data_IF_719130007418
#
_entry.id   IF_719130007418
#
_cell.length_a   1.000
_cell.length_b   1.000
_cell.length_c   1.000
_cell.angle_alpha   90.00
_cell.angle_beta   90.00
_cell.angle_gamma   90.00
#
_symmetry.space_group_name_H-M   'P 1'
#
loop_
_entity.id
_entity.type
_entity.pdbx_description
1 polymer ?
#
# COMPACT_ATOMS: atom_id res chain seq x y z
N UNK A 1 26.66 56.06 6.84
CA UNK A 1 28.35 56.03 8.04
C UNK A 1 28.59 54.47 7.86
N UNK A 2 29.79 55.00 8.05
CA UNK A 2 31.00 54.17 7.27
C UNK A 2 31.39 53.30 9.26
N UNK A 3 31.06 51.97 8.71
CA UNK A 3 31.55 50.85 10.21
C UNK A 3 32.68 51.17 11.30
N UNK A 4 33.98 52.50 10.74
CA UNK A 4 34.50 53.50 11.33
C UNK A 4 34.13 54.21 12.23
N UNK A 5 33.09 54.89 12.01
CA UNK A 5 31.99 55.77 13.06
C UNK A 5 31.48 55.27 13.99
N UNK A 6 30.49 53.82 13.76
CA UNK A 6 29.95 53.26 14.84
C UNK A 6 30.61 52.72 15.64
N UNK A 7 32.02 52.23 15.80
CA UNK A 7 32.88 51.73 16.71
C UNK A 7 33.46 53.20 17.46
N UNK A 8 32.98 54.45 17.47
CA UNK A 8 33.48 55.31 17.74
C UNK A 8 32.35 56.13 18.94
N UNK A 9 31.29 55.83 18.86
CA UNK A 9 29.99 56.14 19.63
C UNK A 9 29.31 55.22 19.42
N UNK A 10 29.40 55.04 21.16
CA UNK A 10 28.34 53.66 21.48
C UNK A 10 27.02 53.76 21.70
N UNK A 11 26.45 54.90 21.73
CA UNK A 11 25.36 55.41 21.54
C UNK A 11 24.85 54.72 19.93
N UNK A 12 25.31 54.50 19.01
CA UNK A 12 25.09 54.26 17.38
C UNK A 12 25.57 52.81 17.44
N UNK A 13 26.83 52.22 18.11
CA UNK A 13 27.35 50.61 17.78
C UNK A 13 26.04 49.60 17.66
N UNK A 14 25.21 49.78 18.98
CA UNK A 14 24.16 48.72 18.82
C UNK A 14 23.01 48.91 18.19
N UNK A 15 22.55 50.10 17.65
CA UNK A 15 21.50 49.96 16.53
C UNK A 15 21.98 49.65 14.71
N UNK A 16 23.63 50.11 14.82
CA UNK A 16 23.97 49.58 13.84
C UNK A 16 24.49 48.09 13.47
N UNK A 17 24.90 47.54 14.74
CA UNK A 17 25.11 46.14 14.48
C UNK A 17 23.26 45.18 14.86
N UNK A 18 22.51 45.88 14.93
CA UNK A 18 21.07 45.33 14.82
C UNK A 18 20.47 45.30 13.57
N UNK A 19 20.79 47.03 13.01
CA UNK A 19 20.29 47.07 11.59
C UNK A 19 21.20 46.21 10.25
N UNK A 20 22.57 45.72 10.49
CA UNK A 20 23.09 44.85 9.89
C UNK A 20 22.85 43.79 9.71
N UNK A 21 22.33 43.39 10.94
CA UNK A 21 21.80 41.83 10.99
C UNK A 21 20.46 41.41 10.44
N UNK A 22 19.65 42.72 10.95
CA UNK A 22 18.15 42.50 10.48
C UNK A 22 18.08 42.54 8.76
N UNK A 23 19.36 43.40 8.46
CA UNK A 23 19.46 43.24 6.82
C UNK A 23 19.38 42.02 5.96
N UNK A 24 20.54 41.11 6.61
CA UNK A 24 21.24 40.06 6.33
C UNK A 24 19.88 38.79 6.38
N UNK A 25 18.89 39.23 7.43
CA UNK A 25 17.98 37.99 7.64
C UNK A 25 16.61 38.63 6.41
N UNK A 26 16.55 40.21 6.00
CA UNK A 26 15.64 40.35 5.24
C UNK A 26 15.97 40.08 3.98
N UNK A 27 17.52 40.52 3.60
CA UNK A 27 17.80 39.62 2.28
C UNK A 27 17.73 38.15 2.21
N UNK A 28 17.78 37.41 3.22
CA UNK A 28 17.59 35.93 3.00
C UNK A 28 16.45 35.48 2.93
N UNK A 29 15.74 35.64 3.44
CA UNK A 29 13.90 35.71 3.67
C UNK A 29 13.27 36.41 2.47
N UNK A 30 13.66 37.79 1.63
CA UNK A 30 13.57 37.67 0.32
C UNK A 30 13.60 36.91 -0.92
N UNK A 31 14.81 36.22 -0.48
CA UNK A 31 15.10 35.16 -1.71
C UNK A 31 14.81 34.10 -1.36
N UNK A 32 14.06 33.55 -0.30
CA UNK A 32 12.97 32.07 -0.10
C UNK A 32 11.77 32.63 -0.36
N UNK A 33 11.61 33.75 -0.09
CA UNK A 33 10.53 33.80 -1.21
C UNK A 33 10.04 34.21 -2.96
N UNK A 34 11.45 34.12 -3.25
CA UNK A 34 11.10 34.37 -4.94
C UNK A 34 12.04 32.47 -5.41
N UNK A 35 11.78 31.68 -4.24
CA UNK A 35 12.13 30.71 -5.13
C UNK A 35 10.93 29.53 -4.81
N UNK A 36 9.62 29.57 -4.74
CA UNK A 36 8.82 28.53 -4.56
C UNK A 36 9.28 27.12 -4.11
N UNK A 37 10.06 27.17 -3.83
CA UNK A 37 10.52 25.72 -3.47
C UNK A 37 10.38 25.67 -1.86
N UNK A 38 10.04 24.78 -1.55
CA UNK A 38 10.33 24.68 0.15
C UNK A 38 11.51 24.62 1.13
N UNK A 39 11.29 25.34 2.15
CA UNK A 39 12.23 25.94 2.95
C UNK A 39 13.59 25.21 2.50
N UNK A 40 14.70 25.65 2.44
CA UNK A 40 15.77 25.25 3.24
C UNK A 40 16.10 25.79 4.32
N UNK A 41 16.19 25.65 5.44
CA UNK A 41 16.35 26.18 6.71
C UNK A 41 17.59 26.97 6.29
N UNK A 42 17.68 28.36 6.61
CA UNK A 42 19.08 29.21 6.94
C UNK A 42 18.90 29.07 8.62
N UNK A 43 20.37 28.76 9.16
CA UNK A 43 20.32 27.98 10.79
C UNK A 43 20.98 29.56 11.38
N UNK A 44 19.40 30.53 12.19
CA UNK A 44 20.28 31.18 13.07
C UNK A 44 20.32 29.98 14.18
N UNK A 45 21.75 30.44 15.02
CA UNK A 45 22.36 29.56 15.40
C UNK A 45 21.73 29.58 17.12
N UNK A 46 20.27 30.27 17.27
CA UNK A 46 19.75 29.85 18.88
C UNK A 46 18.09 30.08 18.31
N UNK A 47 17.57 30.09 17.26
CA UNK A 47 16.17 29.25 17.71
C UNK A 47 15.42 27.76 17.07
N UNK A 48 15.61 27.55 18.32
CA UNK A 48 15.50 25.68 18.28
C UNK A 48 14.11 25.56 17.84
N UNK A 49 13.71 25.20 16.48
CA UNK A 49 12.51 24.83 15.60
C UNK A 49 12.06 23.79 16.35
N UNK A 50 11.58 24.20 17.23
CA UNK A 50 10.37 23.30 18.56
C UNK A 50 9.10 22.67 17.34
N UNK A 51 8.82 22.86 16.12
CA UNK A 51 8.25 22.26 15.21
C UNK A 51 8.97 21.12 14.68
N UNK A 52 10.38 21.08 14.40
CA UNK A 52 10.92 20.30 13.49
C UNK A 52 10.92 18.96 13.80
N UNK A 53 11.11 18.66 15.14
CA UNK A 53 11.48 17.15 16.16
C UNK A 53 9.73 16.52 15.72
N UNK A 54 8.41 17.47 15.79
CA UNK A 54 7.13 16.90 15.82
C UNK A 54 6.90 16.70 14.10
N UNK A 55 7.33 17.41 13.15
CA UNK A 55 6.75 17.58 12.04
C UNK A 55 7.39 16.67 11.04
N UNK A 56 8.71 15.81 11.25
CA UNK A 56 9.34 14.93 10.33
C UNK A 56 9.05 13.47 10.98
N UNK A 57 8.62 13.27 12.12
CA UNK A 57 8.05 12.00 12.41
C UNK A 57 6.55 11.81 11.96
N UNK A 58 5.67 12.97 11.54
CA UNK A 58 4.52 12.82 10.99
C UNK A 58 4.44 12.55 9.72
N UNK A 59 5.37 13.30 9.19
CA UNK A 59 5.51 13.44 7.91
C UNK A 59 5.36 11.48 7.28
N UNK A 60 7.12 11.53 8.09
CA UNK A 60 6.91 9.94 8.26
C UNK A 60 6.25 8.96 7.72
N UNK A 61 5.55 9.07 9.34
CA UNK A 61 3.89 8.60 9.28
C UNK A 61 2.98 8.41 8.61
N UNK A 62 2.55 10.34 8.01
CA UNK A 62 1.86 10.15 6.90
C UNK A 62 2.11 9.06 5.66
N UNK A 63 3.47 8.96 5.07
CA UNK A 63 3.98 8.61 3.77
C UNK A 63 3.50 7.23 4.25
N UNK A 64 3.93 6.27 5.52
CA UNK A 64 3.98 4.97 5.74
C UNK A 64 2.60 4.06 5.72
N UNK A 65 1.69 5.08 6.18
CA UNK A 65 0.28 4.87 6.07
C UNK A 65 -0.33 4.95 4.81
N UNK A 66 -0.14 6.12 3.68
CA UNK A 66 -0.12 5.89 2.44
C UNK A 66 0.26 5.06 1.52
N UNK A 67 1.51 4.53 2.07
CA UNK A 67 2.15 3.10 1.32
C UNK A 67 1.22 2.49 2.05
N UNK A 68 0.96 1.67 2.90
CA UNK A 68 0.26 0.54 3.78
C UNK A 68 -1.28 0.82 2.85
N UNK A 69 -1.59 1.74 2.66
CA UNK A 69 -3.27 2.26 2.32
C UNK A 69 -3.01 1.33 0.27
N UNK A 70 -1.86 1.48 -0.42
CA UNK A 70 -1.81 1.14 -2.01
C UNK A 70 -1.47 -0.32 -1.83
N UNK A 71 -0.41 -0.86 -0.54
CA UNK A 71 -0.46 -1.95 -0.94
C UNK A 71 -1.58 -2.94 -0.33
N UNK A 72 -2.87 -2.32 0.44
CA UNK A 72 -3.71 -2.70 0.92
C UNK A 72 -4.75 -2.80 -0.43
N UNK A 73 -4.71 -1.80 -1.33
CA UNK A 73 -5.75 -1.57 -2.53
C UNK A 73 -5.34 -2.52 -3.59
N UNK A 74 -3.37 -2.78 -3.54
CA UNK A 74 -2.89 -3.55 -4.57
C UNK A 74 -3.08 -5.26 -3.84
N UNK A 75 -3.77 -5.70 -2.44
CA UNK A 75 -3.88 -6.90 -2.07
C UNK A 75 -5.39 -6.91 -2.51
N UNK A 76 -6.38 -6.09 -2.83
CA UNK A 76 -7.86 -6.23 -2.68
C UNK A 76 -7.90 -6.53 -3.97
N UNK A 77 -7.21 -6.10 -5.18
CA UNK A 77 -6.80 -6.13 -6.55
C UNK A 77 -6.88 -7.66 -6.85
N UNK A 78 -5.87 -8.23 -6.16
CA UNK A 78 -5.47 -9.33 -6.25
C UNK A 78 -5.94 -10.54 -5.99
N UNK A 79 -6.70 -10.28 -4.68
CA UNK A 79 -7.78 -10.98 -4.05
C UNK A 79 -8.74 -11.19 -4.95
N UNK A 80 -9.14 -10.35 -5.69
CA UNK A 80 -10.38 -10.19 -6.94
C UNK A 80 -10.16 -10.73 -8.47
N UNK A 81 -8.87 -10.58 -8.52
CA UNK A 81 -8.98 -11.41 -9.65
C UNK A 81 -8.33 -12.69 -9.38
N UNK A 82 -7.68 -13.26 -8.21
CA UNK A 82 -7.99 -14.75 -8.11
C UNK A 82 -9.76 -15.33 -7.50
N UNK A 83 -10.35 -14.59 -7.13
CA UNK A 83 -11.73 -15.11 -6.89
C UNK A 83 -12.34 -15.01 -8.45
N UNK A 84 -12.27 -14.09 -9.45
CA UNK A 84 -12.62 -14.22 -10.60
C UNK A 84 -12.17 -15.38 -11.30
N UNK A 85 -10.86 -15.81 -11.39
CA UNK A 85 -10.40 -16.80 -11.84
C UNK A 85 -11.17 -18.05 -10.92
N UNK A 86 -11.08 -18.22 -10.09
CA UNK A 86 -12.09 -19.11 -9.15
C UNK A 86 -13.37 -19.39 -9.49
N UNK A 87 -14.27 -18.12 -9.36
CA UNK A 87 -15.42 -18.20 -10.48
C UNK A 87 -15.54 -18.86 -11.60
N UNK A 88 -14.73 -18.88 -12.68
CA UNK A 88 -14.33 -19.58 -13.62
C UNK A 88 -14.31 -20.80 -13.89
N UNK A 89 -13.37 -21.10 -12.98
CA UNK A 89 -12.99 -22.36 -12.30
C UNK A 89 -14.23 -23.63 -12.31
N UNK A 90 -14.98 -22.65 -10.82
CA UNK A 90 -16.31 -23.44 -9.88
C UNK A 90 -17.49 -23.65 -11.42
N UNK A 91 -17.62 -22.95 -12.03
CA UNK A 91 -18.40 -22.67 -13.50
C UNK A 91 -18.63 -23.67 -14.46
N UNK A 92 -16.83 -24.18 -14.64
CA UNK A 92 -16.56 -25.20 -15.45
C UNK A 92 -16.73 -26.66 -14.66
N UNK A 93 -16.58 -26.40 -13.71
CA UNK A 93 -16.31 -28.06 -12.66
C UNK A 93 -17.67 -27.85 -12.25
N UNK A 94 -18.74 -27.22 -12.63
CA UNK A 94 -20.44 -27.38 -12.34
C UNK A 94 -20.46 -28.19 -13.86
N UNK A 95 -20.22 -27.20 -14.82
CA UNK A 95 -20.14 -28.21 -16.36
C UNK A 95 -19.52 -29.72 -16.33
N UNK A 96 -18.61 -29.92 -15.77
CA UNK A 96 -17.78 -31.39 -15.45
C UNK A 96 -18.91 -31.75 -14.68
N UNK A 97 -19.35 -31.86 -13.94
CA UNK A 97 -20.68 -32.37 -13.01
C UNK A 97 -21.42 -32.94 -13.71
N UNK A 98 -21.88 -32.27 -14.24
CA UNK A 98 -23.20 -32.85 -15.12
C UNK A 98 -22.76 -33.75 -16.49
N UNK A 99 -22.09 -32.98 -17.30
CA UNK A 99 -21.15 -34.50 -17.74
C UNK A 99 -20.78 -35.74 -17.22
N UNK A 100 -19.80 -36.05 -16.65
CA UNK A 100 -20.11 -36.83 -15.87
C UNK A 100 -21.73 -37.11 -14.70
N UNK A 101 -22.28 -36.69 -14.88
CA UNK A 101 -24.18 -37.47 -14.51
C UNK A 101 -24.57 -37.61 -15.48
N UNK A 102 -24.15 -37.32 -16.86
CA UNK A 102 -24.71 -38.07 -18.11
C UNK A 102 -24.41 -39.32 -18.43
N UNK A 103 -22.85 -39.22 -18.16
CA UNK A 103 -21.88 -40.08 -18.14
C UNK A 103 -22.48 -41.54 -17.42
N UNK A 104 -23.03 -41.56 -16.50
CA UNK A 104 -23.63 -42.69 -15.23
C UNK A 104 -24.68 -42.96 -15.73
N UNK A 105 -25.30 -42.65 -16.73
CA UNK A 105 -26.15 -43.63 -17.60
C UNK A 105 -25.85 -44.88 -18.29
N UNK A 106 -26.10 -45.83 -18.01
CA UNK A 106 -25.98 -47.34 -18.37
C UNK A 106 -26.54 -47.59 -19.58
N UNK A 107 -27.14 -46.71 -20.27
CA UNK A 107 -27.66 -47.02 -21.55
C UNK A 107 -27.08 -46.54 -22.44
N UNK A 108 -25.97 -45.67 -22.25
CA UNK A 108 -25.47 -45.35 -23.60
C UNK A 108 -24.17 -45.70 -23.94
N UNK A 109 -23.78 -45.86 -25.67
CA UNK A 109 -23.12 -46.39 -26.27
C UNK A 109 -21.57 -45.78 -25.82
N UNK A 110 -21.01 -46.86 -25.92
CA UNK A 110 -19.62 -46.66 -26.19
C UNK A 110 -18.98 -45.43 -27.11
N UNK A 111 -19.82 -45.21 -28.11
CA UNK A 111 -19.48 -44.12 -28.50
C UNK A 111 -19.75 -42.47 -28.09
N UNK A 112 -21.09 -42.37 -27.35
CA UNK A 112 -21.41 -41.58 -26.63
C UNK A 112 -20.45 -40.95 -25.41
N UNK A 113 -20.23 -42.19 -24.66
CA UNK A 113 -19.46 -42.13 -23.51
C UNK A 113 -17.79 -41.70 -24.00
N UNK A 114 -17.52 -41.75 -25.09
CA UNK A 114 -16.15 -41.70 -25.82
C UNK A 114 -16.17 -39.79 -26.03
N UNK A 115 -17.68 -39.39 -26.64
CA UNK A 115 -17.58 -37.89 -26.74
C UNK A 115 -18.01 -37.57 -25.60
N UNK A 116 -18.68 -37.40 -23.95
CA UNK A 116 -18.44 -37.10 -23.30
C UNK A 116 -17.30 -36.77 -22.45
N UNK A 117 -16.46 -38.30 -22.81
CA UNK A 117 -15.08 -38.04 -22.14
C UNK A 117 -13.65 -37.12 -22.71
N UNK A 118 -14.20 -37.24 -24.18
CA UNK A 118 -13.32 -35.76 -24.75
C UNK A 118 -14.04 -34.62 -24.00
N UNK A 119 -14.82 -34.10 -24.41
CA UNK A 119 -15.43 -33.26 -23.72
C UNK A 119 -15.37 -32.68 -22.35
N UNK A 120 -14.92 -33.59 -21.58
CA UNK A 120 -14.31 -33.72 -20.35
C UNK A 120 -13.32 -33.50 -19.91
N UNK A 121 -12.26 -33.73 -21.47
CA UNK A 121 -10.84 -33.65 -21.22
C UNK A 121 -10.72 -32.24 -21.65
N UNK A 122 -11.14 -31.72 -22.87
CA UNK A 122 -11.70 -30.28 -23.07
C UNK A 122 -11.78 -29.20 -22.16
N UNK A 123 -12.51 -29.74 -20.49
CA UNK A 123 -13.37 -29.07 -19.95
C UNK A 123 -11.70 -28.80 -18.65
N UNK A 124 -11.16 -29.80 -18.74
CA UNK A 124 -9.91 -29.85 -17.95
C UNK A 124 -8.96 -29.13 -18.95
N UNK A 125 -8.67 -29.07 -19.94
CA UNK A 125 -8.32 -27.94 -20.34
C UNK A 125 -8.26 -26.49 -20.60
N UNK A 126 -9.09 -26.53 -20.09
CA UNK A 126 -10.00 -25.20 -19.75
C UNK A 126 -9.70 -24.96 -18.51
N UNK A 127 -9.82 -25.75 -18.00
CA UNK A 127 -9.34 -25.11 -16.47
C UNK A 127 -7.54 -24.84 -16.16
N UNK A 128 -7.02 -25.37 -17.15
CA UNK A 128 -5.66 -25.23 -16.92
C UNK A 128 -5.05 -23.68 -17.86
N UNK A 129 -6.10 -23.75 -18.54
CA UNK A 129 -5.89 -22.13 -19.27
C UNK A 129 -6.18 -21.41 -18.22
N UNK A 130 -7.22 -21.01 -17.34
CA UNK A 130 -8.03 -20.29 -16.58
C UNK A 130 -7.02 -20.16 -15.80
N UNK A 131 -6.18 -21.16 -14.53
CA UNK A 131 -5.30 -21.27 -14.33
C UNK A 131 -3.96 -20.69 -13.74
N UNK A 132 -3.95 -20.29 -15.36
CA UNK A 132 -2.70 -19.97 -15.83
C UNK A 132 -2.47 -18.26 -16.66
N UNK A 133 -4.07 -18.29 -17.15
CA UNK A 133 -4.39 -17.03 -17.52
C UNK A 133 -5.03 -15.66 -16.38
N UNK A 134 -5.12 -16.34 -15.41
CA UNK A 134 -5.25 -15.86 -13.92
C UNK A 134 -4.34 -15.20 -13.99
N UNK A 135 -3.67 -13.89 -13.86
CA UNK A 135 -2.24 -13.30 -13.91
C UNK A 135 -2.84 -11.93 -13.03
N UNK A 136 -1.90 -11.38 -12.34
CA UNK A 136 -1.54 -10.01 -12.32
C UNK A 136 -0.04 -9.32 -11.90
N UNK A 137 0.55 -8.47 -13.00
CA UNK A 137 1.36 -8.14 -12.78
C UNK A 137 2.79 -9.20 -13.49
N UNK A 138 1.77 -9.92 -14.24
CA UNK A 138 2.50 -10.82 -15.08
C UNK A 138 3.19 -12.11 -14.23
N UNK A 139 2.29 -12.51 -12.75
CA UNK A 139 2.59 -13.67 -11.69
C UNK A 139 1.13 -14.24 -12.00
N UNK A 140 0.87 -15.54 -12.65
CA UNK A 140 -0.27 -16.18 -12.04
C UNK A 140 -0.13 -16.07 -10.62
N UNK A 141 -1.64 -16.27 -10.16
CA UNK A 141 -2.11 -16.42 -9.11
C UNK A 141 -2.48 -17.83 -8.46
N UNK A 142 -3.36 -18.26 -8.95
CA UNK A 142 -4.03 -19.89 -8.85
C UNK A 142 -2.97 -20.92 -9.49
N UNK A 143 -2.17 -20.98 -10.40
CA UNK A 143 -1.72 -22.38 -10.83
C UNK A 143 -0.57 -22.89 -10.01
N UNK A 144 -0.41 -22.34 -8.42
CA UNK A 144 0.21 -23.07 -7.63
C UNK A 144 2.18 -22.61 -8.06
N UNK A 145 1.94 -21.36 -7.98
CA UNK A 145 3.12 -20.79 -8.12
C UNK A 145 3.28 -19.86 -7.17
N UNK A 146 1.96 -18.95 -6.92
CA UNK A 146 1.95 -18.01 -6.07
C UNK A 146 1.98 -18.79 -4.58
N UNK A 147 3.30 -18.45 -4.24
CA UNK A 147 3.68 -18.50 -2.90
C UNK A 147 2.92 -17.86 -1.60
N UNK A 148 3.09 -17.90 -0.95
CA UNK A 148 2.97 -17.04 0.68
C UNK A 148 3.57 -15.84 0.19
N UNK A 149 2.48 -14.81 0.37
CA UNK A 149 2.91 -13.30 0.39
C UNK A 149 2.74 -12.75 0.97
N UNK A 150 3.79 -11.90 2.36
CA UNK A 150 3.65 -11.43 3.57
C UNK A 150 3.16 -9.80 2.64
N UNK A 151 2.68 -8.75 3.09
CA UNK A 151 1.91 -8.19 2.83
C UNK A 151 1.88 -6.80 3.71
N UNK A 152 2.97 -6.08 3.86
CA UNK A 152 2.69 -4.80 4.92
C UNK A 152 1.98 -3.72 5.25
N UNK A 153 0.51 -4.29 5.46
CA UNK A 153 -0.24 -3.37 5.72
C UNK A 153 -0.11 -1.91 6.64
N UNK A 154 0.64 -2.17 7.33
CA UNK A 154 0.43 -0.69 8.62
C UNK A 154 -0.22 -1.20 9.73
N UNK A 155 -0.13 -2.43 9.92
CA UNK A 155 -0.37 -2.33 11.25
C UNK A 155 0.39 -3.52 11.95
N UNK A 156 0.17 -3.51 13.25
CA UNK A 156 1.12 -4.28 14.02
C UNK A 156 1.03 -6.19 13.35
N UNK A 157 0.12 -6.41 13.05
CA UNK A 157 0.34 -7.39 12.31
C UNK A 157 0.81 -7.52 10.61
N UNK A 158 1.44 -8.54 10.10
CA UNK A 158 1.55 -8.15 8.33
C UNK A 158 1.01 -9.24 8.02
N UNK A 159 -0.18 -9.20 7.06
CA UNK A 159 -0.86 -10.10 6.32
C UNK A 159 -0.07 -10.96 5.07
N UNK A 160 -0.41 -12.18 6.01
CA UNK A 160 0.01 -13.46 4.83
C UNK A 160 -1.24 -13.79 3.97
N UNK A 161 -0.95 -14.17 2.71
CA UNK A 161 -2.07 -14.41 1.63
C UNK A 161 -1.00 -15.53 0.86
N UNK A 162 -1.88 -16.82 1.07
CA UNK A 162 -1.26 -17.89 0.57
C UNK A 162 -2.54 -18.57 -0.54
N UNK A 163 -2.60 -18.32 -1.69
CA UNK A 163 -3.32 -18.68 -2.48
C UNK A 163 -3.54 -20.47 -3.16
N UNK A 164 -4.37 -20.88 -2.94
CA UNK A 164 -4.22 -22.20 -3.09
C UNK A 164 -4.14 -22.99 -4.95
N UNK A 165 -3.72 -24.46 -5.41
CA UNK A 165 -3.38 -24.27 -6.27
C UNK A 165 -4.88 -24.98 -7.42
N UNK A 166 -5.11 -23.66 -8.08
CA UNK A 166 -6.91 -24.41 -8.91
C UNK A 166 -5.99 -24.88 -10.06
N UNK A 167 -5.14 -25.35 -10.44
CA UNK A 167 -5.03 -26.53 -11.78
C UNK A 167 -5.85 -27.68 -11.56
N UNK A 168 -5.57 -28.81 -12.62
CA UNK A 168 -6.14 -29.96 -12.88
C UNK A 168 -5.93 -30.73 -11.76
N UNK A 169 -4.36 -30.36 -11.30
CA UNK A 169 -3.34 -31.21 -10.40
C UNK A 169 -3.90 -30.78 -8.54
N UNK A 170 -4.10 -29.69 -8.80
CA UNK A 170 -4.18 -28.98 -7.47
C UNK A 170 -5.82 -29.26 -7.03
N UNK A 171 -6.72 -29.22 -8.02
CA UNK A 171 -7.98 -30.07 -7.49
C UNK A 171 -7.93 -31.67 -7.69
N UNK A 172 -7.21 -32.40 -7.64
CA UNK A 172 -7.37 -34.00 -8.48
C UNK A 172 -7.84 -34.50 -9.43
N UNK A 173 -7.86 -33.67 -10.55
CA UNK A 173 -8.64 -34.18 -11.57
C UNK A 173 -7.54 -34.94 -12.44
N UNK A 174 -6.07 -34.98 -11.89
CA UNK A 174 -4.99 -35.63 -12.43
C UNK A 174 -4.66 -36.93 -11.53
N UNK A 175 -3.69 -37.59 -12.18
CA UNK A 175 -3.04 -38.44 -11.17
C UNK A 175 -2.57 -37.63 -10.04
N UNK A 176 -2.68 -38.26 -8.84
CA UNK A 176 -1.95 -37.40 -7.55
C UNK A 176 -1.53 -38.40 -6.42
N UNK A 177 -0.95 -38.57 -6.03
CA UNK A 177 -0.08 -39.59 -4.61
C UNK A 177 -1.03 -39.28 -3.23
N UNK A 178 -1.49 -37.33 -3.40
CA UNK A 178 -1.78 -37.17 -2.01
C UNK A 178 -2.34 -36.05 -2.69
N UNK A 179 -4.21 -35.29 -2.33
CA UNK A 179 -3.96 -33.71 -2.53
C UNK A 179 -3.95 -33.36 -1.42
N UNK A 180 -3.18 -31.40 -1.97
CA UNK A 180 -3.06 -30.82 -0.97
C UNK A 180 -4.06 -29.63 -1.15
N UNK A 181 -4.27 -29.38 0.20
CA UNK A 181 -4.53 -27.49 0.29
C UNK A 181 -4.08 -26.74 1.08
N UNK A 182 -3.33 -25.50 1.07
CA UNK A 182 -2.47 -24.89 0.78
C UNK A 182 -1.28 -25.47 2.17
N UNK A 183 -1.29 -26.84 1.39
CA UNK A 183 0.09 -27.61 2.71
C UNK A 183 -0.39 -28.76 3.30
N UNK A 184 -1.63 -28.61 3.78
CA UNK A 184 -2.44 -29.54 4.50
C UNK A 184 -3.23 -30.48 3.43
N UNK A 185 -3.21 -31.85 4.05
CA UNK A 185 -3.83 -33.08 3.60
C UNK A 185 -4.67 -33.11 3.17
N UNK A 186 -5.78 -33.63 1.72
CA UNK A 186 -7.16 -33.07 2.02
C UNK A 186 -7.65 -34.90 1.77
N UNK A 187 -8.45 -35.48 2.69
CA UNK A 187 -9.10 -36.52 2.75
C UNK A 187 -10.24 -36.69 1.86
N UNK A 188 -10.50 -38.02 1.16
CA UNK A 188 -11.35 -38.58 0.34
C UNK A 188 -12.80 -37.79 0.74
N UNK A 189 -13.34 -37.61 1.70
CA UNK A 189 -14.47 -36.88 1.72
C UNK A 189 -14.26 -35.41 1.92
N UNK A 190 -13.38 -35.05 1.41
CA UNK A 190 -13.05 -33.01 1.40
C UNK A 190 -12.38 -32.64 2.21
N UNK A 191 -12.62 -33.51 3.64
CA UNK A 191 -11.56 -32.93 4.66
C UNK A 191 -10.16 -32.42 4.64
N UNK A 192 -9.88 -31.23 5.35
CA UNK A 192 -8.66 -30.61 5.60
C UNK A 192 -8.22 -31.16 6.95
N UNK A 193 -6.71 -31.14 7.21
CA UNK A 193 -6.36 -31.36 8.45
C UNK A 193 -5.47 -32.15 8.63
N UNK A 194 -4.97 -32.77 9.50
CA UNK A 194 -3.79 -33.53 10.60
C UNK A 194 -5.30 -34.84 10.87
N UNK A 195 -5.11 -36.37 9.81
CA UNK A 195 -5.98 -37.27 10.50
C UNK A 195 -6.64 -38.22 9.71
N UNK A 196 -7.20 -37.47 8.45
CA UNK A 196 -7.61 -38.59 7.10
C UNK A 196 -6.68 -39.18 6.27
N UNK A 197 -6.77 -40.35 5.85
CA UNK A 197 -5.53 -40.71 4.10
C UNK A 197 -5.56 -39.89 3.24
N UNK A 198 -4.92 -39.47 3.12
CA UNK A 198 -4.96 -38.54 1.82
C UNK A 198 -5.84 -38.86 0.46
N UNK A 199 -6.27 -38.37 0.06
CA UNK A 199 -6.88 -38.14 -1.52
C UNK A 199 -6.28 -38.85 -2.55
N UNK A 200 -5.16 -39.72 -2.45
CA UNK A 200 -5.18 -40.83 -3.88
C UNK A 200 -5.45 -40.68 -4.79
N UNK A 201 -5.19 -40.30 -6.21
CA UNK A 201 -5.95 -40.31 -7.24
C UNK A 201 -4.99 -40.96 -8.04
N UNK A 202 -4.62 -42.48 -8.65
CA UNK A 202 -3.67 -43.56 -9.40
C UNK A 202 -4.05 -43.11 -10.58
N UNK A 203 -5.06 -42.63 -11.11
CA UNK A 203 -5.24 -42.56 -12.39
C UNK A 203 -5.90 -41.28 -12.57
N UNK A 204 -5.95 -40.61 -13.99
CA UNK A 204 -6.69 -39.46 -14.52
C UNK A 204 -8.02 -39.68 -14.54
N UNK A 205 -8.68 -38.35 -14.12
CA UNK A 205 -10.41 -38.53 -14.61
C UNK A 205 -10.72 -38.74 -15.51
N UNK A 206 -11.68 -39.53 -15.73
CA UNK A 206 -12.36 -40.06 -17.07
C UNK A 206 -14.20 -40.56 -16.80
N UNK A 207 -14.51 -40.55 -18.31
CA UNK A 207 -15.76 -40.71 -18.11
C UNK A 207 -16.13 -42.08 -18.67
N UNK A 208 -14.73 -43.19 -19.18
CA UNK A 208 -14.86 -44.17 -20.14
C UNK A 208 -15.63 -45.51 -19.47
N UNK A 209 -15.94 -45.33 -18.12
CA UNK A 209 -17.05 -46.10 -18.01
C UNK A 209 -17.52 -45.96 -16.88
N UNK A 210 -18.96 -46.62 -16.13
CA UNK A 210 -19.77 -45.97 -15.20
C UNK A 210 -19.04 -45.64 -13.92
N UNK A 211 -18.05 -47.18 -13.73
CA UNK A 211 -17.50 -46.64 -12.53
C UNK A 211 -16.61 -45.41 -12.62
N UNK A 212 -15.58 -45.33 -13.73
CA UNK A 212 -15.25 -43.89 -13.40
C UNK A 212 -15.21 -42.81 -13.57
N UNK A 213 -16.99 -42.67 -13.86
CA UNK A 213 -18.06 -41.47 -14.11
C UNK A 213 -17.83 -41.22 -12.53
N UNK A 214 -18.72 -42.36 -11.66
CA UNK A 214 -18.85 -42.34 -10.23
C UNK A 214 -17.21 -41.85 -9.59
N UNK A 215 -16.49 -42.54 -9.63
CA UNK A 215 -15.38 -41.64 -8.90
C UNK A 215 -14.79 -40.18 -9.53
N UNK A 216 -14.81 -39.97 -10.73
CA UNK A 216 -14.55 -38.53 -11.07
C UNK A 216 -15.69 -37.58 -10.61
N UNK A 217 -16.74 -37.52 -10.63
CA UNK A 217 -17.75 -37.29 -10.01
C UNK A 217 -17.29 -37.41 -8.49
N UNK A 218 -17.03 -37.75 -7.52
CA UNK A 218 -16.19 -37.90 -5.99
C UNK A 218 -15.58 -36.64 -6.07
N UNK A 219 -14.52 -37.00 -7.27
CA UNK A 219 -13.41 -36.04 -7.35
C UNK A 219 -13.81 -34.48 -7.55
N UNK A 220 -14.89 -33.86 -8.60
CA UNK A 220 -15.43 -32.90 -8.91
C UNK A 220 -16.13 -32.29 -7.86
N UNK A 221 -16.70 -33.38 -6.47
CA UNK A 221 -16.93 -32.52 -5.40
C UNK A 221 -16.32 -32.15 -4.41
N UNK A 222 -15.33 -33.08 -4.39
CA UNK A 222 -13.92 -32.15 -3.51
C UNK A 222 -13.50 -31.27 -4.04
N UNK A 223 -12.98 -31.23 -5.49
CA UNK A 223 -12.84 -29.73 -6.17
C UNK A 223 -13.60 -28.60 -5.91
N UNK A 224 -15.00 -28.84 -5.90
CA UNK A 224 -15.78 -27.64 -5.61
C UNK A 224 -15.85 -27.49 -4.11
N UNK A 225 -16.09 -28.19 -3.71
CA UNK A 225 -15.32 -27.95 -1.95
C UNK A 225 -14.02 -27.22 -1.80
N UNK A 226 -12.83 -27.69 -2.08
CA UNK A 226 -11.96 -26.96 -2.48
C UNK A 226 -11.89 -25.19 -2.80
N UNK A 227 -12.75 -25.23 -4.10
CA UNK A 227 -12.76 -23.54 -4.68
C UNK A 227 -13.49 -23.04 -3.60
N UNK A 228 -14.48 -23.20 -3.17
CA UNK A 228 -16.08 -22.57 -2.45
C UNK A 228 -14.75 -22.44 -1.36
N UNK A 229 -13.86 -22.90 -0.45
CA UNK A 229 -13.42 -22.66 0.83
C UNK A 229 -12.60 -22.00 0.52
N UNK A 230 -11.67 -21.84 -0.81
CA UNK A 230 -10.54 -20.71 -1.07
C UNK A 230 -11.56 -19.33 -1.41
N UNK A 231 -12.55 -19.54 -2.23
CA UNK A 231 -13.39 -18.45 -2.48
C UNK A 231 -14.01 -17.59 -0.91
N UNK A 232 -14.16 -18.59 -0.43
CA UNK A 232 -14.70 -17.58 1.12
C UNK A 232 -13.74 -17.45 1.68
N UNK A 233 -12.60 -18.36 2.06
CA UNK A 233 -11.42 -17.56 2.51
C UNK A 233 -10.77 -16.02 1.87
N UNK A 234 -10.71 -16.29 0.54
CA UNK A 234 -10.40 -14.79 0.05
C UNK A 234 -11.38 -13.63 0.34
N UNK A 235 -12.65 -13.78 0.41
CA UNK A 235 -13.90 -13.02 1.07
C UNK A 235 -13.74 -12.52 2.03
N UNK A 236 -13.11 -13.20 3.29
CA UNK A 236 -13.05 -13.00 4.64
C UNK A 236 -11.52 -12.19 4.41
N UNK A 237 -10.34 -12.43 3.45
CA UNK A 237 -9.45 -11.57 3.80
C UNK A 237 -9.52 -10.07 2.73
N UNK A 238 -10.36 -10.31 1.79
CA UNK A 238 -11.01 -8.71 1.21
C UNK A 238 -11.86 -8.02 2.28
N UNK A 239 -12.33 -8.69 3.16
CA UNK A 239 -13.08 -7.73 4.51
C UNK A 239 -12.16 -7.04 5.13
N UNK A 240 -11.31 -7.82 5.40
CA UNK A 240 -10.08 -7.74 6.42
C UNK A 240 -9.03 -6.51 5.46
N UNK A 241 -8.61 -6.50 4.89
CA UNK A 241 -8.20 -5.26 4.03
C UNK A 241 -9.18 -3.98 3.89
N UNK A 242 -10.38 -4.48 3.79
CA UNK A 242 -11.11 -3.41 3.16
C UNK A 242 -11.49 -2.59 4.98
N UNK A 243 -11.21 -3.25 5.89
CA UNK A 243 -11.63 -2.65 7.23
C UNK A 243 -10.22 -2.21 7.74
N UNK A 244 -9.02 -2.47 6.97
CA UNK A 244 -7.83 -1.98 7.29
C UNK A 244 -7.23 -0.63 6.37
N UNK A 245 -8.00 -0.46 5.09
CA UNK A 245 -8.13 0.70 4.46
C UNK A 245 -8.49 1.49 4.99
N UNK A 246 -9.83 1.64 5.34
CA UNK A 246 -10.70 2.27 6.71
C UNK A 246 -10.34 2.99 7.55
N UNK A 247 -9.69 1.52 8.44
CA UNK A 247 -8.93 2.37 9.48
C UNK A 247 -7.70 3.10 9.45
N UNK A 248 -6.99 2.61 8.08
CA UNK A 248 -5.44 3.70 7.84
C UNK A 248 -6.16 5.13 7.33
N UNK A 249 -7.19 5.58 6.60
CA UNK A 249 -7.81 6.32 5.98
C UNK A 249 -7.80 7.83 6.69
N UNK A 250 -8.48 7.57 8.12
CA UNK A 250 -9.09 8.26 8.98
C UNK A 250 -7.93 8.81 9.52
N UNK A 251 -6.35 7.93 10.26
CA UNK A 251 -5.41 9.33 10.71
C UNK A 251 -5.06 9.08 9.74
N UNK A 252 -4.79 8.95 8.67
CA UNK A 252 -4.15 9.75 7.49
C UNK A 252 -4.21 11.74 7.44
N UNK A 253 -5.92 10.87 7.44
CA UNK A 253 -6.53 12.32 6.98
C UNK A 253 -6.11 13.04 8.37
N UNK A 254 -6.44 13.11 9.63
CA UNK A 254 -6.49 13.29 10.61
C UNK A 254 -4.57 14.08 10.47
N UNK A 255 -3.73 12.63 10.40
CA UNK A 255 -2.33 13.43 10.33
C UNK A 255 -2.24 14.70 9.21
N UNK A 256 -2.55 14.47 8.07
CA UNK A 256 -2.30 15.75 7.15
C UNK A 256 -3.02 16.84 7.15
N UNK A 257 -4.52 16.88 8.14
CA UNK A 257 -4.72 18.39 8.53
C UNK A 257 -3.79 18.65 9.49
N UNK A 258 -3.43 17.85 10.64
CA UNK A 258 -2.44 18.36 11.99
C UNK A 258 -0.96 18.63 10.83
N UNK A 259 -0.66 18.46 9.98
CA UNK A 259 0.66 18.55 8.92
C UNK A 259 0.50 20.35 8.53
N UNK A 260 -1.28 20.26 8.26
CA UNK A 260 -1.46 21.63 7.50
C UNK A 260 -1.38 23.25 8.62
N UNK A 261 -1.84 22.44 9.52
CA UNK A 261 -2.19 23.39 10.99
C UNK A 261 -0.82 23.72 11.42
N UNK A 262 0.13 22.74 11.29
CA UNK A 262 1.57 22.88 11.45
C UNK A 262 2.19 23.78 10.78
N UNK A 263 1.81 23.58 9.50
CA UNK A 263 2.82 24.56 8.41
C UNK A 263 1.99 25.94 7.89
N UNK A 264 0.87 26.25 8.58
CA UNK A 264 0.39 27.08 8.83
C UNK A 264 0.47 28.34 9.81
N UNK A 265 0.53 27.47 11.43
CA UNK A 265 1.40 28.17 12.42
C UNK A 265 2.94 28.42 12.04
N UNK A 266 3.63 27.38 11.36
CA UNK A 266 4.93 28.64 11.35
C UNK A 266 4.72 29.12 10.22
N UNK A 267 4.37 29.05 9.25
CA UNK A 267 4.29 30.26 8.20
C UNK A 267 3.39 31.88 9.08
N UNK A 268 2.91 31.75 9.60
CA UNK A 268 2.58 32.62 10.70
C UNK A 268 3.35 33.18 11.96
N UNK A 269 3.87 32.41 12.32
CA UNK A 269 5.30 32.57 12.71
C UNK A 269 6.64 33.09 12.37
N UNK A 270 7.12 32.95 10.86
CA UNK A 270 8.00 33.68 10.46
C UNK A 270 7.35 34.68 10.01
N UNK A 271 6.42 34.81 9.48
CA UNK A 271 5.47 37.03 8.76
C UNK A 271 5.53 37.40 10.12
N UNK A 272 5.57 36.78 11.24
CA UNK A 272 5.68 37.67 12.38
C UNK A 272 7.26 38.10 12.85
N UNK A 273 8.23 36.92 12.57
CA UNK A 273 9.63 37.76 12.65
C UNK A 273 9.96 38.31 11.33
N UNK A 274 9.64 38.34 10.21
CA UNK A 274 10.03 39.08 9.34
C UNK A 274 9.36 40.77 9.57
N UNK A 275 8.10 41.04 9.93
CA UNK A 275 7.29 41.94 10.29
C UNK A 275 8.35 42.74 11.50
N UNK A 276 8.68 42.09 12.48
CA UNK A 276 9.53 42.01 13.62
C UNK A 276 10.81 42.82 13.41
N UNK A 277 11.71 41.93 12.33
CA UNK A 277 12.92 42.71 11.61
C UNK A 277 12.57 43.66 10.64
N UNK A 278 11.49 43.66 10.01
CA UNK A 278 11.19 45.12 9.43
C UNK A 278 11.08 46.47 10.57
N UNK A 279 10.72 46.06 11.80
CA UNK A 279 10.27 47.22 12.52
C UNK A 279 11.62 47.94 13.32
N UNK A 280 12.24 46.44 13.89
CA UNK A 280 13.59 46.96 14.01
C UNK A 280 14.36 47.29 13.02
N UNK A 281 14.41 46.99 12.00
CA UNK A 281 15.70 47.84 10.81
C UNK A 281 15.25 49.25 10.71
N UNK A 282 13.85 49.25 10.43
CA UNK A 282 13.55 50.60 10.31
C UNK A 282 13.22 51.66 11.30
N UNK A 283 13.72 50.74 13.22
CA UNK A 283 13.58 51.95 14.01
C UNK A 283 15.15 51.98 14.26
N UNK A 284 16.09 51.30 13.61
CA UNK A 284 17.43 50.89 13.94
C UNK A 284 18.22 52.27 12.92
N UNK A 285 17.25 52.20 12.23
CA UNK A 285 17.46 53.34 11.31
C UNK A 285 17.30 54.88 11.07
N UNK A 286 15.95 54.93 11.66
CA UNK A 286 15.44 56.11 12.64
C UNK A 286 16.10 56.52 13.35
N UNK A 287 17.09 55.91 14.69
CA UNK A 287 17.78 56.02 15.76
C UNK A 287 18.96 56.40 14.95
N UNK A 288 19.80 55.41 14.10
CA UNK A 288 21.09 56.22 13.64
C UNK A 288 20.67 57.45 13.05
N UNK A 289 20.29 58.17 11.90
CA UNK A 289 19.89 59.41 11.68
C UNK A 289 19.83 60.26 12.69
N UNK A 290 19.00 60.42 13.95
CA UNK A 290 19.00 61.21 14.82
C UNK A 290 20.12 61.28 15.32
N UNK A 291 20.91 60.03 15.92
CA UNK A 291 22.15 60.26 16.44
C UNK A 291 22.67 60.23 15.40
N UNK A 292 23.01 60.54 14.52
CA UNK A 292 24.21 61.31 13.23
C UNK A 292 24.04 62.99 13.47
N UNK A 293 22.87 63.24 13.47
CA UNK A 293 22.14 64.28 13.26
C UNK A 293 22.36 65.20 14.43
N UNK A 294 22.51 65.14 16.21
CA UNK A 294 22.58 65.09 17.29
C UNK A 294 24.38 65.74 17.17
N UNK A 295 25.20 64.46 16.32
CA UNK A 295 26.35 64.77 16.05
C UNK A 295 27.16 65.96 15.23
N UNK A 296 26.02 66.48 14.13
CA UNK A 296 25.95 67.49 14.00
C UNK A 296 25.91 68.43 14.44
N UNK A 297 25.36 68.53 14.84
CA UNK A 297 24.51 69.68 15.99
C UNK A 297 25.44 69.83 17.23
N UNK A 298 26.24 69.42 17.83
CA UNK A 298 27.62 69.46 18.89
C UNK A 298 28.54 70.21 17.94
N UNK A 299 29.21 69.51 16.53
CA UNK A 299 30.05 70.13 16.04
C UNK A 299 30.09 71.46 15.39
N UNK A 300 28.52 71.86 15.13
CA UNK A 300 28.49 73.23 14.94
C UNK A 300 28.43 74.27 16.13
N UNK A 301 28.18 73.72 17.55
CA UNK A 301 28.52 74.56 18.63
C UNK A 301 29.44 74.53 19.30
N UNK A 302 30.71 73.98 18.72
CA UNK A 302 31.97 74.14 18.81
C UNK A 302 32.71 75.10 17.83
N UNK A 303 32.51 75.21 16.75
CA UNK A 303 33.02 76.77 16.35
C UNK A 303 32.53 77.54 16.69
#
# INVERSE_FOLDING_TARGET
MNALQARNNPVAAQPYIDFKRSQAVLEANADLQQLKRPAVTVASDDAVDLSRPIRDPEQTRIQEMKHANRIAQEASDLMRTADDGLGRIEGILTQMREVSQQALNEELETAELTALDQQFGDMRTEIREVANQTVQRGQPLINGMFGQQILPIGTEEDLSLTLMNADVVGLGLTQTEGLTFKGETVDLDGGIGEGGAPAAFPDEANLQTPESSRQTLNRLDIAVGLVNRERSYLGSMQSQVQFTVTDLSTPSQSAERSRVTIENMEFATETIEVTREQIVTQTSSSVMAQAGGVSQNILQLIQ
#
